data_IF_975946649448
#
_entry.id   IF_975946649448
#
_cell.length_a   1.000
_cell.length_b   1.000
_cell.length_c   1.000
_cell.angle_alpha   90.00
_cell.angle_beta   90.00
_cell.angle_gamma   90.00
#
_symmetry.space_group_name_H-M   'P 1'
#
loop_
_entity.id
_entity.type
_entity.pdbx_description
1 polymer ?
#
# COMPACT_ATOMS: atom_id res chain seq x y z
N UNK A 1 -34.50 8.71 17.10
CA UNK A 1 -33.17 8.65 16.87
C UNK A 1 -33.43 7.99 15.32
N UNK A 2 -32.85 8.73 14.23
CA UNK A 2 -32.99 7.42 12.93
C UNK A 2 -31.30 6.91 13.22
N UNK A 3 -31.99 5.57 13.11
CA UNK A 3 -30.05 4.84 12.98
C UNK A 3 -28.71 5.09 12.41
N UNK A 4 -27.68 5.23 12.24
CA UNK A 4 -26.78 5.31 11.20
C UNK A 4 -27.31 4.89 9.71
N UNK A 5 -26.62 5.65 9.10
CA UNK A 5 -26.84 5.83 7.57
C UNK A 5 -25.77 4.69 6.80
N UNK A 6 -25.65 3.82 6.09
CA UNK A 6 -24.79 3.04 5.21
C UNK A 6 -23.70 4.24 4.90
N UNK A 7 -24.65 5.26 3.82
CA UNK A 7 -23.91 5.94 3.39
C UNK A 7 -22.58 6.56 4.12
N UNK A 8 -23.13 6.91 5.66
CA UNK A 8 -22.70 7.40 6.56
C UNK A 8 -21.31 6.47 7.04
N UNK A 9 -21.52 5.59 7.25
CA UNK A 9 -20.80 4.40 7.25
C UNK A 9 -19.31 4.28 6.65
N UNK A 10 -20.12 4.14 5.04
CA UNK A 10 -19.36 3.85 4.01
C UNK A 10 -17.97 5.25 3.82
N UNK A 11 -18.71 6.58 4.03
CA UNK A 11 -18.16 7.50 3.99
C UNK A 11 -17.02 7.19 5.03
N UNK A 12 -17.41 7.40 6.23
CA UNK A 12 -16.58 6.56 7.58
C UNK A 12 -15.27 5.76 7.02
N UNK A 13 -15.49 5.06 6.56
CA UNK A 13 -14.75 3.52 5.88
C UNK A 13 -13.36 4.46 4.72
N UNK A 14 -14.07 5.25 4.47
CA UNK A 14 -13.43 5.69 3.12
C UNK A 14 -11.58 6.79 3.93
N UNK A 15 -11.75 6.61 5.28
CA UNK A 15 -10.45 7.12 5.98
C UNK A 15 -9.98 5.43 6.64
N UNK A 16 -9.89 4.45 6.37
CA UNK A 16 -9.60 3.17 6.89
C UNK A 16 -8.68 2.70 5.44
N UNK A 17 -7.01 2.85 5.85
CA UNK A 17 -5.76 2.55 4.59
C UNK A 17 -5.82 0.96 4.82
N UNK A 18 -5.44 0.18 4.08
CA UNK A 18 -5.24 -1.02 3.87
C UNK A 18 -3.31 -0.93 3.97
N UNK A 19 -3.19 -1.61 5.25
CA UNK A 19 -1.75 -1.04 5.53
C UNK A 19 -0.07 -2.08 4.65
N UNK A 20 -0.96 -3.34 3.61
CA UNK A 20 0.37 -3.21 2.63
C UNK A 20 0.36 -2.77 1.77
N UNK A 21 -0.98 -2.57 0.92
CA UNK A 21 -1.25 -1.45 -0.18
C UNK A 21 -1.21 -0.41 0.30
N UNK A 22 -1.53 -0.11 0.51
CA UNK A 22 -1.33 1.98 1.53
C UNK A 22 -2.54 2.57 0.44
N UNK A 23 -3.81 2.10 0.61
CA UNK A 23 -4.69 2.74 0.20
C UNK A 23 -6.40 2.78 0.38
N UNK A 24 -6.78 3.49 0.25
CA UNK A 24 -8.21 3.45 1.18
C UNK A 24 -9.03 2.18 0.80
N UNK A 25 -9.80 1.30 1.70
CA UNK A 25 -10.30 -0.22 1.44
C UNK A 25 -11.68 -0.16 0.63
N UNK A 26 -12.14 1.30 0.74
CA UNK A 26 -13.31 1.41 -0.24
C UNK A 26 -13.12 1.46 -1.43
N UNK A 27 -11.65 2.17 -2.07
CA UNK A 27 -11.40 2.52 -3.13
C UNK A 27 -11.02 1.09 -3.99
N UNK A 28 -10.44 0.01 -3.01
CA UNK A 28 -10.50 -0.77 -3.17
C UNK A 28 -11.35 -2.20 -3.17
N UNK A 29 -12.18 -1.82 -3.15
CA UNK A 29 -13.58 -2.63 -2.95
C UNK A 29 -13.03 -3.79 -1.76
N UNK A 30 -12.56 -3.69 -1.03
CA UNK A 30 -13.11 -4.57 -0.20
C UNK A 30 -13.40 -4.46 1.04
N UNK A 31 -14.17 -3.96 0.99
CA UNK A 31 -15.86 -3.52 2.07
C UNK A 31 -17.17 -4.29 0.86
N UNK A 32 -17.24 -5.39 1.63
CA UNK A 32 -18.08 -6.37 0.87
C UNK A 32 -19.71 -6.08 1.10
N UNK A 33 -19.70 -6.26 2.56
CA UNK A 33 -21.24 -5.66 2.86
C UNK A 33 -20.97 -4.51 4.23
N UNK A 34 -22.10 -3.83 4.32
CA UNK A 34 -22.28 -3.29 5.73
C UNK A 34 -23.62 -3.26 6.15
N UNK A 35 -23.69 -3.86 7.07
CA UNK A 35 -25.60 -4.22 7.52
C UNK A 35 -25.55 -3.47 9.15
N UNK A 36 -26.52 -3.34 9.28
CA UNK A 36 -27.28 -2.45 9.66
C UNK A 36 -28.25 -2.51 10.63
N UNK A 37 -28.27 -2.93 11.96
CA UNK A 37 -29.30 -3.12 12.81
C UNK A 37 -29.88 -2.17 13.84
N UNK A 38 -30.30 -1.36 14.05
CA UNK A 38 -30.75 -0.26 14.83
C UNK A 38 -29.42 0.77 15.01
N UNK A 39 -28.79 0.53 16.27
CA UNK A 39 -27.08 1.00 15.93
C UNK A 39 -26.42 -0.04 16.29
N UNK A 40 -26.23 -1.51 15.97
CA UNK A 40 -25.07 -2.27 15.61
C UNK A 40 -24.99 -2.49 14.11
N UNK A 41 -23.64 -2.32 13.44
CA UNK A 41 -23.39 -2.06 12.34
C UNK A 41 -22.25 -3.47 12.69
N UNK A 42 -22.21 -4.13 11.66
CA UNK A 42 -21.62 -5.01 10.83
C UNK A 42 -20.99 -4.73 9.43
N UNK A 43 -19.60 -4.72 9.64
CA UNK A 43 -18.69 -4.43 8.34
C UNK A 43 -17.95 -6.02 7.81
N UNK A 44 -18.72 -6.39 7.03
CA UNK A 44 -17.26 -6.99 5.93
C UNK A 44 -16.67 -6.87 4.75
N UNK A 45 -15.06 -6.91 5.52
CA UNK A 45 -13.88 -6.77 4.83
C UNK A 45 -12.91 -7.92 4.35
N UNK A 46 -13.21 -7.91 2.98
CA UNK A 46 -12.19 -8.48 2.20
C UNK A 46 -10.49 -8.99 1.77
N UNK A 47 -9.87 -9.52 2.50
CA UNK A 47 -8.98 -9.35 2.39
C UNK A 47 -7.83 -9.97 1.12
N UNK A 48 -6.88 -9.17 0.79
CA UNK A 48 -6.35 -9.16 -0.61
C UNK A 48 -5.06 -11.01 -0.33
N UNK A 49 -4.99 -11.90 0.92
CA UNK A 49 -4.35 -12.91 1.26
C UNK A 49 -4.50 -13.58 2.34
N UNK A 50 -4.86 -15.08 2.33
CA UNK A 50 -5.15 -15.94 3.72
C UNK A 50 -3.97 -15.63 4.78
N UNK A 51 -3.87 -15.03 5.88
CA UNK A 51 -2.98 -15.19 6.60
C UNK A 51 -2.32 -13.97 7.46
N UNK A 52 -2.94 -13.05 6.47
CA UNK A 52 -2.34 -11.51 6.95
C UNK A 52 -2.21 -11.37 8.50
N UNK A 53 -1.22 -10.90 9.16
CA UNK A 53 -0.93 -10.78 10.64
C UNK A 53 -1.34 -9.33 10.87
N UNK A 54 -1.88 -8.44 9.55
CA UNK A 54 -2.30 -6.77 9.55
C UNK A 54 -3.87 -7.18 9.56
N UNK A 55 -4.47 -8.02 9.60
CA UNK A 55 -5.88 -8.56 10.15
C UNK A 55 -6.54 -7.62 11.01
N UNK A 56 -5.65 -7.09 12.32
CA UNK A 56 -5.78 -6.88 13.65
C UNK A 56 -6.28 -5.25 13.38
N UNK A 57 -5.52 -4.70 12.75
CA UNK A 57 -5.44 -3.17 11.91
C UNK A 57 -6.20 -3.09 11.55
N UNK A 58 -6.76 -3.71 10.25
CA UNK A 58 -7.83 -3.38 9.81
C UNK A 58 -9.06 -3.46 10.53
N UNK A 59 -8.86 -4.72 11.28
CA UNK A 59 -10.61 -4.52 12.52
C UNK A 59 -10.45 -3.66 13.13
N UNK A 60 -9.25 -3.44 13.62
CA UNK A 60 -9.21 -1.95 14.82
C UNK A 60 -9.79 -0.75 14.15
N UNK A 61 -9.27 -0.37 12.83
CA UNK A 61 -9.01 0.64 12.43
C UNK A 61 -10.58 0.85 11.37
N UNK A 62 -11.51 -0.11 11.06
CA UNK A 62 -12.56 -0.02 10.89
C UNK A 62 -13.32 0.06 11.67
N UNK A 63 -13.42 -0.58 13.26
CA UNK A 63 -13.99 -0.61 14.45
C UNK A 63 -14.17 0.97 14.83
N UNK A 64 -12.88 1.57 14.85
CA UNK A 64 -12.56 3.41 15.29
C UNK A 64 -13.01 4.49 14.67
N UNK A 65 -13.18 3.76 12.88
CA UNK A 65 -13.76 4.82 11.92
C UNK A 65 -15.31 4.88 12.40
N UNK A 66 -16.36 3.47 11.98
CA UNK A 66 -17.48 3.35 12.32
C UNK A 66 -18.18 3.68 13.62
N UNK A 67 -17.32 3.33 14.57
CA UNK A 67 -17.66 3.89 16.17
C UNK A 67 -17.73 5.61 15.86
N UNK A 68 -17.65 6.07 15.30
CA UNK A 68 -17.51 8.13 15.01
C UNK A 68 -19.07 8.23 14.56
N UNK A 69 -19.60 7.20 13.81
CA UNK A 69 -20.49 7.12 13.18
C UNK A 69 -21.89 7.53 14.06
N UNK A 70 -22.80 9.14 13.83
CA UNK A 70 -23.73 9.34 15.06
C UNK A 70 -25.08 8.01 14.78
N UNK A 71 -25.12 7.53 15.95
CA UNK A 71 -25.82 6.41 15.97
C UNK A 71 -25.17 4.89 16.18
N UNK A 72 -24.31 4.83 15.95
CA UNK A 72 -23.76 3.59 16.45
C UNK A 72 -23.41 3.36 17.48
N UNK A 73 -23.46 2.20 18.33
CA UNK A 73 -24.12 1.70 19.65
C UNK A 73 -22.61 0.59 19.94
N UNK A 74 -22.87 -0.10 18.60
CA UNK A 74 -22.42 -1.36 18.61
C UNK A 74 -21.60 -1.96 17.07
N UNK A 75 -20.30 -1.90 17.01
CA UNK A 75 -19.42 -2.52 15.80
C UNK A 75 -19.35 -3.80 15.85
N UNK A 76 -19.06 -4.42 15.03
CA UNK A 76 -18.65 -6.04 14.57
C UNK A 76 -18.02 -5.94 13.00
N UNK A 77 -16.23 -6.63 13.26
CA UNK A 77 -16.22 -6.57 11.47
C UNK A 77 -15.78 -8.10 11.70
N UNK A 78 -16.44 -8.13 10.35
CA UNK A 78 -16.20 -9.68 9.67
C UNK A 78 -14.97 -9.50 8.81
N UNK A 79 -14.27 -10.76 8.91
CA UNK A 79 -13.30 -11.10 7.86
C UNK A 79 -13.18 -11.81 7.02
N UNK A 80 -13.48 -11.67 5.67
CA UNK A 80 -13.10 -12.42 4.37
C UNK A 80 -11.68 -12.57 3.46
N UNK A 81 -11.64 -13.25 2.55
CA UNK A 81 -11.11 -13.25 1.40
C UNK A 81 -11.19 -13.31 0.16
N UNK A 82 -10.72 -12.27 -0.47
CA UNK A 82 -11.33 -11.89 -2.04
C UNK A 82 -11.20 -13.25 -2.96
N UNK A 83 -12.12 -13.23 -3.50
CA UNK A 83 -11.97 -14.45 -4.87
C UNK A 83 -11.11 -13.67 -5.89
N UNK A 84 -10.38 -15.33 -6.86
CA UNK A 84 -10.18 -14.50 -7.63
C UNK A 84 -10.75 -13.67 -8.73
N UNK A 85 -11.53 -13.43 -8.99
CA UNK A 85 -12.64 -12.36 -9.46
C UNK A 85 -12.49 -11.05 -9.34
N UNK A 86 -12.46 -10.61 -7.80
CA UNK A 86 -12.03 -9.36 -6.61
C UNK A 86 -10.71 -9.13 -7.14
N UNK A 87 -9.86 -10.08 -6.99
CA UNK A 87 -8.78 -9.43 -6.96
C UNK A 87 -8.21 -9.47 -8.02
N UNK A 88 -8.45 -9.99 -9.49
CA UNK A 88 -8.61 -9.11 -10.79
C UNK A 88 -8.82 -8.27 -10.95
N UNK A 89 -9.98 -7.57 -11.08
CA UNK A 89 -10.80 -6.17 -10.44
C UNK A 89 -9.55 -5.07 -9.89
N UNK A 90 -9.84 -5.77 -8.57
CA UNK A 90 -8.50 -4.85 -7.72
C UNK A 90 -7.25 -4.51 -8.19
N UNK A 91 -6.59 -5.57 -9.09
CA UNK A 91 -5.47 -5.47 -9.90
C UNK A 91 -5.42 -4.96 -11.50
N UNK A 92 -7.03 -4.47 -11.67
CA UNK A 92 -7.16 -3.45 -12.98
C UNK A 92 -6.98 -2.15 -12.39
N UNK A 93 -7.90 -2.03 -11.14
CA UNK A 93 -7.90 -0.49 -10.68
C UNK A 93 -6.20 -0.26 -10.20
N UNK A 94 -5.98 -0.78 -9.61
CA UNK A 94 -4.33 -0.99 -8.99
C UNK A 94 -3.18 -0.71 -10.18
N UNK A 95 -3.30 -1.15 -11.89
CA UNK A 95 -2.40 -1.15 -12.87
C UNK A 95 -2.46 0.55 -13.72
N UNK A 96 -3.39 1.06 -13.38
CA UNK A 96 -4.11 2.13 -14.59
C UNK A 96 -4.40 1.52 -16.02
N UNK A 97 -4.84 2.43 -16.80
CA UNK A 97 -4.77 1.58 -18.15
C UNK A 97 -4.16 0.46 -18.54
N UNK A 98 -4.21 -0.67 -19.15
CA UNK A 98 -2.59 -1.08 -19.22
C UNK A 98 -2.38 -1.29 -20.89
N UNK A 99 -2.05 0.15 -20.94
CA UNK A 99 -1.45 0.77 -22.14
C UNK A 99 0.03 0.05 -21.76
N UNK A 100 1.31 -0.63 -22.63
CA UNK A 100 2.26 -0.61 -22.68
C UNK A 100 3.67 0.56 -22.72
N UNK A 101 2.52 1.82 -22.42
CA UNK A 101 3.03 2.82 -22.59
C UNK A 101 3.46 3.45 -21.30
N UNK A 102 5.00 3.75 -20.88
CA UNK A 102 5.56 4.03 -19.71
C UNK A 102 4.84 5.48 -19.06
N UNK A 103 3.66 5.81 -18.34
CA UNK A 103 2.95 6.99 -18.36
C UNK A 103 3.95 7.89 -18.22
N UNK A 104 4.95 7.75 -17.47
CA UNK A 104 6.24 8.67 -17.38
C UNK A 104 7.17 9.51 -18.31
N UNK A 105 6.79 8.94 -19.62
CA UNK A 105 7.29 9.41 -20.97
C UNK A 105 6.95 10.43 -21.54
N UNK A 106 5.38 10.43 -21.61
CA UNK A 106 3.83 11.35 -21.93
C UNK A 106 4.49 12.39 -21.54
N UNK A 107 4.41 13.59 -22.75
CA UNK A 107 5.12 15.00 -22.31
C UNK A 107 4.27 15.88 -21.11
N UNK A 108 3.12 15.35 -21.05
CA UNK A 108 2.40 16.10 -19.73
C UNK A 108 2.40 15.31 -18.68
N UNK A 109 3.92 14.26 -18.23
CA UNK A 109 4.09 14.04 -17.18
C UNK A 109 4.64 14.85 -16.15
N UNK A 110 4.47 15.27 -14.86
CA UNK A 110 5.27 16.07 -14.23
C UNK A 110 6.20 14.93 -13.76
N UNK A 111 6.36 13.60 -13.88
CA UNK A 111 7.27 13.01 -13.12
C UNK A 111 8.92 13.57 -13.69
N UNK A 112 9.72 13.40 -13.03
CA UNK A 112 11.03 13.49 -13.35
C UNK A 112 11.82 12.35 -12.76
N UNK A 113 12.77 11.74 -13.76
CA UNK A 113 13.68 10.54 -13.42
C UNK A 113 14.78 11.51 -13.20
N UNK A 114 15.50 10.74 -12.01
CA UNK A 114 17.05 11.41 -11.69
C UNK A 114 17.62 10.16 -11.52
N UNK A 115 19.18 9.84 -12.90
CA UNK A 115 19.97 8.96 -12.53
C UNK A 115 20.76 8.96 -11.32
N UNK A 116 21.31 8.11 -10.83
CA UNK A 116 21.90 8.08 -9.58
C UNK A 116 22.84 6.97 -9.52
N UNK A 117 24.12 6.88 -10.27
CA UNK A 117 25.15 6.12 -10.70
C UNK A 117 26.26 6.07 -10.54
N UNK A 118 27.38 5.06 -10.10
CA UNK A 118 28.53 5.17 -9.73
C UNK A 118 29.28 3.91 -10.02
N UNK A 119 30.65 3.75 -10.92
CA UNK A 119 31.39 2.69 -11.54
C UNK A 119 32.24 2.02 -10.23
N UNK A 120 32.38 2.82 -8.80
CA UNK A 120 32.89 1.99 -7.78
C UNK A 120 32.10 1.88 -6.49
N UNK A 121 32.03 1.00 -5.84
CA UNK A 121 31.62 0.61 -4.05
C UNK A 121 32.07 1.80 -3.29
N UNK A 122 31.09 2.21 -2.34
CA UNK A 122 31.50 3.48 -1.81
C UNK A 122 31.75 4.43 -1.26
N UNK A 123 31.14 5.09 -2.75
CA UNK A 123 31.16 6.47 -2.82
C UNK A 123 29.67 7.39 -2.65
N UNK A 124 29.20 6.95 -2.11
CA UNK A 124 28.00 7.70 -1.36
C UNK A 124 26.72 7.58 -2.46
N UNK A 125 27.14 6.54 -3.61
CA UNK A 125 25.53 6.91 -4.74
C UNK A 125 24.28 6.34 -4.08
N UNK A 126 24.22 5.56 -2.64
CA UNK A 126 22.88 4.83 -1.81
C UNK A 126 22.74 6.41 -0.67
N UNK A 127 23.66 6.61 -0.53
CA UNK A 127 23.31 7.56 0.42
C UNK A 127 22.78 8.76 0.22
N UNK A 128 22.98 9.06 -0.88
CA UNK A 128 22.32 10.51 -1.68
C UNK A 128 21.00 10.22 -2.23
N UNK A 129 20.84 9.09 -2.57
CA UNK A 129 19.45 8.57 -3.15
C UNK A 129 18.85 8.20 -2.65
N UNK A 130 19.04 7.88 -0.79
CA UNK A 130 18.24 7.39 -0.14
C UNK A 130 17.71 8.98 0.15
N UNK A 131 18.73 10.03 0.94
CA UNK A 131 18.47 11.09 1.66
C UNK A 131 17.47 12.19 0.18
N UNK A 132 18.20 11.97 -1.10
CA UNK A 132 17.28 12.76 -1.84
C UNK A 132 15.87 12.48 -1.91
N UNK A 133 15.46 11.44 -2.14
CA UNK A 133 14.24 10.34 -2.07
C UNK A 133 13.08 11.06 -1.11
N UNK A 134 14.08 10.82 0.36
CA UNK A 134 12.91 11.42 2.15
C UNK A 134 12.82 12.90 1.68
N UNK A 135 13.62 13.67 1.09
CA UNK A 135 13.73 15.13 1.33
C UNK A 135 12.77 15.83 0.57
N UNK A 136 12.72 14.78 -0.71
CA UNK A 136 11.51 14.98 -1.81
C UNK A 136 10.24 14.45 -1.45
N UNK A 137 10.04 13.59 -0.57
CA UNK A 137 9.08 12.89 -0.02
C UNK A 137 8.41 13.61 1.27
N UNK A 138 9.30 14.23 1.86
CA UNK A 138 8.84 15.38 2.86
C UNK A 138 8.71 16.66 2.28
N UNK A 139 8.38 17.28 1.22
CA UNK A 139 7.94 18.21 0.68
C UNK A 139 6.85 18.23 0.12
N UNK A 140 6.49 16.42 0.19
CA UNK A 140 4.85 16.55 -0.21
C UNK A 140 4.80 15.71 -2.12
N UNK A 141 6.24 15.77 -2.14
CA UNK A 141 6.45 14.92 -3.68
C UNK A 141 5.90 13.06 -3.64
N UNK A 142 5.27 12.91 -4.65
CA UNK A 142 4.96 11.46 -4.92
C UNK A 142 7.06 10.86 -5.64
N UNK A 143 7.45 9.79 -4.13
CA UNK A 143 8.61 9.64 -4.86
C UNK A 143 8.77 8.50 -4.89
N UNK A 144 9.78 7.31 -5.94
CA UNK A 144 10.22 6.34 -6.15
C UNK A 144 11.66 5.90 -6.06
N UNK A 145 11.68 5.09 -5.35
CA UNK A 145 13.29 4.23 -5.67
C UNK A 145 13.34 2.90 -6.37
N UNK A 146 13.79 3.25 -7.95
CA UNK A 146 14.37 1.56 -8.42
C UNK A 146 15.75 1.57 -8.22
N UNK A 147 16.35 0.42 -6.92
CA UNK A 147 17.33 -0.24 -7.11
C UNK A 147 17.90 -1.01 -7.43
N UNK A 148 19.01 -1.13 -8.69
CA UNK A 148 19.37 -2.23 -9.42
C UNK A 148 20.50 -2.69 -9.02
N UNK A 149 21.59 -2.68 -7.69
CA UNK A 149 22.19 -3.08 -7.33
C UNK A 149 22.11 -4.25 -7.13
N UNK A 150 22.77 -5.36 -8.21
CA UNK A 150 22.36 -6.62 -7.48
C UNK A 150 23.55 -7.33 -6.09
N UNK A 151 24.82 -6.88 -6.40
CA UNK A 151 25.43 -6.90 -5.70
C UNK A 151 25.71 -6.04 -4.04
N UNK A 152 25.84 -5.00 -4.75
CA UNK A 152 25.61 -3.98 -3.51
C UNK A 152 24.40 -3.36 -2.47
N UNK A 153 23.49 -3.43 -3.13
CA UNK A 153 22.13 -3.46 -2.51
C UNK A 153 22.28 -2.86 -1.13
N UNK A 154 22.18 -1.82 -1.04
CA UNK A 154 21.80 -0.46 0.52
C UNK A 154 20.45 0.22 0.91
N UNK A 155 20.06 0.25 -0.10
CA UNK A 155 18.45 0.93 0.06
C UNK A 155 17.45 0.89 0.92
N UNK A 156 17.48 -1.02 0.96
CA UNK A 156 16.24 -0.77 2.03
C UNK A 156 17.10 -0.97 3.53
N UNK A 157 18.03 -1.61 3.86
CA UNK A 157 18.62 -1.26 5.01
C UNK A 157 18.40 0.11 5.68
N UNK A 158 19.27 1.01 4.42
CA UNK A 158 19.34 2.08 5.08
C UNK A 158 18.01 2.83 5.41
N UNK A 159 16.97 2.21 4.73
CA UNK A 159 15.68 3.14 5.01
C UNK A 159 14.54 2.09 5.88
N UNK A 160 15.43 1.16 6.79
CA UNK A 160 15.21 0.32 7.57
C UNK A 160 13.71 -0.52 7.43
N UNK A 161 14.05 -0.85 5.71
CA UNK A 161 12.96 -1.79 5.36
C UNK A 161 13.74 -2.94 5.37
N UNK A 162 12.79 -4.06 5.55
CA UNK A 162 12.80 -5.54 6.09
C UNK A 162 11.66 -6.70 5.23
N UNK A 163 11.73 -8.08 5.47
CA UNK A 163 10.79 -8.09 4.27
C UNK A 163 10.79 -8.31 2.93
N UNK A 164 10.03 -9.40 2.48
CA UNK A 164 9.53 -9.52 0.66
C UNK A 164 8.80 -8.65 0.39
N UNK A 165 8.46 -7.86 -0.75
CA UNK A 165 7.76 -6.85 -1.38
C UNK A 165 6.14 -7.75 -1.52
N UNK A 166 4.97 -7.67 -1.07
CA UNK A 166 3.79 -8.02 -1.14
C UNK A 166 4.01 -8.70 -2.35
N UNK A 167 3.26 -9.50 -3.29
CA UNK A 167 3.01 -9.67 -4.22
C UNK A 167 1.54 -10.39 -4.10
N UNK A 168 0.65 -9.42 -4.93
CA UNK A 168 -0.93 -9.55 -5.32
C UNK A 168 -0.86 -10.40 -6.68
N UNK A 169 -0.93 -11.71 -6.62
CA UNK A 169 -1.12 -12.47 -8.25
C UNK A 169 0.23 -12.35 -9.27
N UNK A 170 0.25 -12.22 -9.99
CA UNK A 170 1.55 -11.34 -10.67
C UNK A 170 2.07 -10.00 -10.61
N UNK A 171 1.55 -9.24 -9.61
CA UNK A 171 1.98 -7.56 -9.58
C UNK A 171 2.66 -7.44 -8.11
N UNK A 172 3.92 -6.94 -8.04
CA UNK A 172 4.47 -6.86 -6.51
C UNK A 172 4.60 -5.68 -6.54
N UNK A 173 3.58 -5.19 -5.08
CA UNK A 173 3.90 -3.55 -4.65
C UNK A 173 5.05 -3.98 -3.64
N UNK A 174 5.40 -2.26 -4.55
CA UNK A 174 6.72 -1.66 -3.92
C UNK A 174 6.78 -1.22 -2.39
N UNK A 175 7.89 -1.65 -1.67
CA UNK A 175 7.58 -1.87 -0.18
C UNK A 175 8.08 0.20 -0.14
N UNK A 176 7.43 0.44 1.26
CA UNK A 176 7.35 1.80 1.55
C UNK A 176 7.51 2.20 2.91
N UNK A 177 9.01 3.24 3.01
CA UNK A 177 9.31 3.65 4.08
C UNK A 177 9.69 5.07 3.72
N UNK A 178 9.48 5.80 5.06
CA UNK A 178 9.61 7.23 4.89
C UNK A 178 8.40 8.27 3.47
N UNK A 179 7.15 7.76 3.39
CA UNK A 179 6.63 8.06 2.76
C UNK A 179 7.42 8.03 0.70
N UNK A 180 8.41 7.01 0.81
CA UNK A 180 8.90 6.66 0.11
C UNK A 180 8.70 5.38 -0.55
N UNK A 181 8.35 4.85 -2.24
CA UNK A 181 8.23 3.49 -2.59
C UNK A 181 9.82 3.18 -3.44
N UNK A 182 9.94 1.95 -2.89
CA UNK A 182 11.08 1.44 -2.99
C UNK A 182 11.22 0.01 -3.88
N UNK A 183 11.35 -0.06 -4.82
CA UNK A 183 11.79 -1.51 -5.54
C UNK A 183 13.17 -1.72 -5.74
N UNK A 184 14.01 -2.36 -4.92
CA UNK A 184 15.38 -3.07 -5.03
C UNK A 184 15.88 -4.82 -4.98
N UNK A 185 16.37 -4.65 -5.71
CA UNK A 185 17.24 -6.24 -6.88
C UNK A 185 16.95 -6.68 -5.21
N UNK A 186 17.81 -6.31 -4.04
CA UNK A 186 18.38 -7.00 -2.85
C UNK A 186 17.26 -7.42 -2.30
N UNK A 187 15.85 -7.15 -2.14
CA UNK A 187 14.33 -7.99 -1.73
C UNK A 187 14.22 -9.32 -2.33
N UNK A 188 14.92 -9.40 -3.18
CA UNK A 188 14.52 -10.41 -3.94
C UNK A 188 15.74 -11.83 -3.64
N UNK A 189 17.12 -11.37 -3.46
CA UNK A 189 18.04 -12.48 -2.62
C UNK A 189 17.92 -12.93 -1.51
N UNK A 190 17.99 -14.53 -1.45
CA UNK A 190 17.88 -14.70 -0.20
C UNK A 190 19.04 -14.22 1.06
N UNK A 191 18.80 -14.19 2.01
CA UNK A 191 20.03 -13.40 3.28
C UNK A 191 21.43 -14.56 3.16
N UNK A 192 21.27 -15.51 2.73
CA UNK A 192 22.33 -16.23 2.73
C UNK A 192 23.19 -15.83 1.17
N UNK A 193 23.00 -14.94 0.58
CA UNK A 193 23.75 -14.88 -0.97
C UNK A 193 24.19 -13.11 -0.80
N UNK A 194 24.33 -12.87 0.17
CA UNK A 194 25.37 -10.96 0.77
C UNK A 194 26.83 -11.54 0.90
N UNK A 195 27.54 -10.81 -0.10
CA UNK A 195 29.05 -11.46 -0.11
C UNK A 195 29.57 -9.59 0.54
#
# INVERSE_FOLDING_TARGET
MTGPSEDAVREALTGVIDPEIRRNIVELDMVESIDIDGGKVTVTVLLTIAGCPLKDTITRDTEAAVARVDGVTEVSVVLGTMSPEQRKAMKEKLQGSGTRDIPFNRPESLTKVYAVASGKGGVGKSSVTANLAVSLADKGLRVGIVDADIYGFSIPGMLGLSGKPTRVDEMILPQVAHNVKVMSIGMFVPPSQAV
#
